data_IF_578248706105
#
_entry.id   IF_578248706105
#
_cell.length_a   1.000
_cell.length_b   1.000
_cell.length_c   1.000
_cell.angle_alpha   90.00
_cell.angle_beta   90.00
_cell.angle_gamma   90.00
#
_symmetry.space_group_name_H-M   'P 1'
#
loop_
_entity.id
_entity.type
_entity.pdbx_description
1 polymer ?
#
# COMPACT_ATOMS: atom_id res chain seq x y z
N UNK A 1 -6.02 -49.95 -22.99
CA UNK A 1 -5.16 -49.56 -22.14
C UNK A 1 -5.49 -48.14 -22.25
N UNK A 2 -6.25 -47.44 -21.43
CA UNK A 2 -6.68 -46.02 -21.17
C UNK A 2 -5.52 -45.48 -20.98
N UNK A 3 -4.43 -44.68 -21.25
CA UNK A 3 -4.05 -43.52 -20.66
C UNK A 3 -3.91 -42.88 -20.17
N UNK A 4 -4.59 -42.59 -18.53
CA UNK A 4 -5.00 -41.39 -17.50
C UNK A 4 -3.89 -40.23 -17.92
N UNK A 5 -4.22 -39.29 -19.18
CA UNK A 5 -3.05 -38.30 -19.07
C UNK A 5 -3.78 -37.52 -17.69
N UNK A 6 -2.50 -37.94 -16.85
CA UNK A 6 -2.76 -36.85 -15.45
C UNK A 6 -2.48 -36.07 -16.07
N UNK A 7 -3.56 -34.59 -15.91
CA UNK A 7 -3.47 -33.46 -16.50
C UNK A 7 -3.04 -32.24 -15.02
N UNK A 8 -1.74 -32.10 -14.92
CA UNK A 8 -1.04 -31.39 -13.70
C UNK A 8 -1.90 -29.67 -14.03
N UNK A 9 -2.95 -29.91 -13.04
CA UNK A 9 -2.70 -28.12 -13.02
C UNK A 9 -2.03 -27.50 -12.31
N UNK A 10 -1.65 -26.20 -13.14
CA UNK A 10 -0.67 -25.43 -12.27
C UNK A 10 -1.27 -25.07 -11.28
N UNK A 11 0.04 -24.69 -10.52
CA UNK A 11 -0.38 -24.25 -8.90
C UNK A 11 -0.10 -22.82 -8.59
N UNK A 12 -1.17 -21.92 -8.47
CA UNK A 12 -1.09 -20.02 -7.90
C UNK A 12 -1.21 -19.93 -6.78
N UNK A 13 0.19 -19.70 -6.32
CA UNK A 13 -0.43 -19.24 -4.95
C UNK A 13 -0.58 -17.53 -4.61
N UNK A 14 -1.98 -17.70 -4.26
CA UNK A 14 -2.42 -15.94 -4.20
C UNK A 14 -1.71 -15.33 -2.44
N UNK A 15 -2.02 -14.25 -2.96
CA UNK A 15 -1.35 -13.45 -1.91
C UNK A 15 -3.03 -12.29 -1.43
N UNK A 16 -3.41 -13.35 -0.54
CA UNK A 16 -4.71 -12.66 0.35
C UNK A 16 -4.77 -11.82 1.10
N UNK A 17 -5.39 -10.72 0.93
CA UNK A 17 -5.31 -9.58 2.15
C UNK A 17 -6.57 -9.53 2.98
N UNK A 18 -7.70 -10.33 2.79
CA UNK A 18 -9.28 -10.14 3.62
C UNK A 18 -9.75 -8.47 2.71
N UNK A 19 -8.94 -8.55 1.57
CA UNK A 19 -9.82 -7.80 0.69
C UNK A 19 -10.59 -8.47 -0.36
N UNK A 20 -11.70 -7.43 -0.94
CA UNK A 20 -12.13 -7.95 -1.94
C UNK A 20 -11.22 -8.14 -3.23
N UNK A 21 -10.16 -7.13 -3.56
CA UNK A 21 -9.94 -7.59 -4.88
C UNK A 21 -8.72 -9.01 -5.02
N UNK A 22 -8.31 -9.20 -3.73
CA UNK A 22 -7.62 -10.28 -3.49
C UNK A 22 -8.56 -11.70 -3.52
N UNK A 23 -9.67 -10.96 -2.81
CA UNK A 23 -10.62 -12.20 -3.19
C UNK A 23 -11.46 -12.43 -4.44
N UNK A 24 -11.44 -11.86 -5.16
CA UNK A 24 -12.19 -11.95 -6.60
C UNK A 24 -10.52 -12.31 -7.28
N UNK A 25 -9.53 -12.19 -7.51
CA UNK A 25 -7.90 -12.80 -7.99
C UNK A 25 -7.99 -14.10 -7.89
N UNK A 26 -7.99 -14.36 -6.71
CA UNK A 26 -8.80 -15.80 -6.34
C UNK A 26 -9.41 -16.55 -6.79
N UNK A 27 -10.50 -16.34 -6.70
CA UNK A 27 -11.97 -16.55 -7.70
C UNK A 27 -11.66 -16.91 -9.10
N UNK A 28 -11.28 -15.64 -9.84
CA UNK A 28 -10.86 -15.91 -11.07
C UNK A 28 -10.17 -16.73 -11.54
N UNK A 29 -8.88 -17.36 -10.83
CA UNK A 29 -7.95 -18.23 -11.26
C UNK A 29 -8.70 -19.15 -11.09
N UNK A 30 -9.16 -19.91 -9.75
CA UNK A 30 -9.99 -20.93 -9.56
C UNK A 30 -10.88 -21.57 -10.29
N UNK A 31 -11.85 -20.02 -11.38
CA UNK A 31 -12.56 -20.71 -12.11
C UNK A 31 -11.73 -20.82 -13.69
N UNK A 32 -10.81 -20.17 -14.05
CA UNK A 32 -9.93 -20.69 -14.88
C UNK A 32 -8.80 -21.45 -14.95
N UNK A 33 -9.11 -22.78 -13.99
CA UNK A 33 -8.90 -24.33 -13.86
C UNK A 33 -7.42 -24.37 -13.19
N UNK A 34 -6.73 -23.23 -12.14
CA UNK A 34 -5.41 -23.40 -11.42
C UNK A 34 -5.93 -24.05 -10.29
N UNK A 35 -4.96 -24.81 -9.96
CA UNK A 35 -4.95 -25.35 -8.64
C UNK A 35 -4.47 -24.09 -7.58
N UNK A 36 -5.29 -23.22 -7.46
CA UNK A 36 -5.58 -22.03 -6.28
C UNK A 36 -5.06 -22.44 -5.09
N UNK A 37 -3.81 -21.86 -4.23
CA UNK A 37 -4.09 -21.52 -2.71
C UNK A 37 -3.70 -20.10 -2.24
N UNK A 38 -4.18 -19.90 -0.82
CA UNK A 38 -4.29 -18.79 -0.64
C UNK A 38 -2.67 -18.64 0.26
N UNK A 39 -1.96 -17.20 0.25
CA UNK A 39 -1.05 -16.83 1.24
C UNK A 39 -1.12 -15.45 2.10
N UNK A 40 -1.70 -15.86 2.94
CA UNK A 40 -1.44 -14.42 4.02
C UNK A 40 -0.74 -13.85 4.62
N UNK A 41 -0.01 -12.49 4.47
CA UNK A 41 1.45 -12.10 5.09
C UNK A 41 0.86 -11.04 6.25
N UNK A 42 1.25 -12.05 7.24
CA UNK A 42 0.99 -10.62 8.48
C UNK A 42 2.33 -9.80 8.37
N UNK A 43 2.67 -8.30 8.28
CA UNK A 43 3.53 -7.50 8.17
C UNK A 43 3.98 -6.51 9.02
N UNK A 44 2.66 -6.40 10.14
CA UNK A 44 2.49 -5.34 11.15
C UNK A 44 1.43 -6.00 12.00
N UNK A 45 2.22 -5.62 13.73
CA UNK A 45 1.89 -6.16 14.74
C UNK A 45 2.04 -4.64 15.52
N UNK A 46 0.53 -4.30 16.07
CA UNK A 46 0.52 -2.95 16.60
C UNK A 46 1.52 -2.76 17.96
N UNK A 47 1.46 -4.11 18.67
CA UNK A 47 2.61 -4.05 20.00
C UNK A 47 3.46 -4.23 19.75
N UNK A 48 3.90 -5.37 18.91
CA UNK A 48 5.46 -5.81 18.28
C UNK A 48 6.22 -3.95 17.76
N UNK A 49 5.64 -3.60 17.29
CA UNK A 49 5.82 -2.43 16.45
C UNK A 49 5.80 -1.21 17.32
N UNK A 50 5.40 -0.96 18.60
CA UNK A 50 5.34 -0.38 19.23
C UNK A 50 4.04 1.33 18.48
N UNK A 51 3.02 0.56 17.62
CA UNK A 51 2.06 1.80 17.02
C UNK A 51 0.68 1.51 18.26
N UNK A 52 0.92 2.61 19.43
CA UNK A 52 -0.23 2.98 19.93
C UNK A 52 -0.85 4.51 19.71
N UNK A 53 -0.37 5.40 19.05
CA UNK A 53 -0.79 6.67 18.56
C UNK A 53 -1.63 6.43 17.68
N UNK A 54 -2.44 6.78 16.94
CA UNK A 54 -3.58 7.40 15.82
C UNK A 54 -3.95 6.09 15.36
N UNK A 55 -4.11 5.13 16.22
CA UNK A 55 -5.09 3.69 15.73
C UNK A 55 -6.65 3.96 16.10
N UNK A 56 -7.73 4.15 15.10
CA UNK A 56 -8.54 4.69 15.73
C UNK A 56 -9.49 3.60 16.03
N UNK A 57 -8.79 2.29 15.78
CA UNK A 57 -9.67 1.20 16.84
C UNK A 57 -8.33 1.06 18.32
N UNK A 58 -8.37 2.00 19.21
CA UNK A 58 -7.95 2.02 20.27
C UNK A 58 -8.61 0.99 21.46
N UNK A 59 -9.99 0.88 20.82
CA UNK A 59 -10.96 -0.16 22.15
C UNK A 59 -11.60 -1.07 21.76
N UNK A 60 -10.61 -1.66 20.42
CA UNK A 60 -10.98 -2.98 20.18
C UNK A 60 -9.28 -4.25 20.73
N UNK A 61 -9.62 -4.64 21.19
CA UNK A 61 -8.54 -6.17 21.52
C UNK A 61 -7.87 -6.97 20.37
N UNK A 62 -8.39 -6.68 18.90
CA UNK A 62 -7.86 -6.99 18.04
C UNK A 62 -6.86 -6.50 17.49
N UNK A 63 -5.58 -6.80 16.68
CA UNK A 63 -4.98 -6.08 15.59
C UNK A 63 -5.42 -6.07 14.38
N UNK A 64 -5.89 -5.04 13.49
CA UNK A 64 -6.25 -4.82 12.25
C UNK A 64 -5.98 -6.07 11.48
N UNK A 65 -4.65 -6.64 11.31
CA UNK A 65 -4.38 -7.62 10.97
C UNK A 65 -4.96 -9.16 11.18
N UNK A 66 -5.40 -9.31 12.62
CA UNK A 66 -5.87 -10.12 12.73
C UNK A 66 -7.73 -10.69 12.15
N UNK A 67 -8.43 -9.18 11.84
CA UNK A 67 -9.52 -9.03 11.30
C UNK A 67 -9.09 -9.82 10.07
N UNK A 68 -8.50 -8.56 9.51
CA UNK A 68 -8.15 -9.05 7.76
C UNK A 68 -7.76 -10.52 7.93
N UNK A 69 -6.79 -11.18 8.64
CA UNK A 69 -6.62 -12.83 8.53
C UNK A 69 -8.28 -13.48 8.85
N UNK A 70 -9.25 -13.43 9.71
CA UNK A 70 -10.42 -13.84 10.07
C UNK A 70 -11.43 -13.75 8.54
N UNK A 71 -11.27 -12.39 7.58
CA UNK A 71 -11.61 -12.48 6.51
C UNK A 71 -10.93 -13.25 5.69
N UNK A 72 -9.60 -13.24 5.51
CA UNK A 72 -9.24 -14.67 4.59
C UNK A 72 -9.35 -15.70 4.59
N UNK A 73 -9.55 -16.27 5.80
CA UNK A 73 -9.82 -17.40 6.45
C UNK A 73 -11.25 -18.06 6.06
N UNK A 74 -12.09 -16.68 5.72
CA UNK A 74 -13.43 -17.21 5.62
C UNK A 74 -13.71 -17.51 4.40
N UNK A 75 -13.19 -16.46 3.50
CA UNK A 75 -12.80 -16.76 2.08
C UNK A 75 -12.54 -17.85 1.40
N UNK A 76 -11.18 -18.19 1.97
CA UNK A 76 -10.34 -19.08 1.66
C UNK A 76 -11.47 -20.25 1.85
N UNK A 77 -12.30 -20.76 3.07
CA UNK A 77 -12.82 -21.72 3.33
C UNK A 77 -14.05 -21.63 1.92
N UNK A 78 -14.96 -20.26 1.96
CA UNK A 78 -16.18 -20.62 0.76
C UNK A 78 -15.64 -20.46 -0.87
N UNK A 79 -14.12 -20.73 -1.09
CA UNK A 79 -14.11 -21.01 -2.23
C UNK A 79 -12.68 -22.27 -1.78
N UNK A 80 -13.18 -23.07 -1.36
CA UNK A 80 -12.70 -24.31 -0.46
C UNK A 80 -11.22 -24.26 -1.19
N UNK A 81 -10.40 -23.65 -0.87
CA UNK A 81 -8.54 -23.31 -0.82
C UNK A 81 -8.09 -23.49 -0.08
N UNK A 82 -7.12 -23.74 0.59
CA UNK A 82 -5.99 -23.91 1.40
C UNK A 82 -5.47 -22.19 1.51
N UNK A 83 -5.38 -22.02 2.79
CA UNK A 83 -5.07 -20.84 3.43
C UNK A 83 -3.81 -21.04 4.10
N UNK A 84 -2.59 -20.10 3.66
CA UNK A 84 -1.17 -20.22 4.41
C UNK A 84 -0.88 -19.00 5.07
N UNK A 85 -0.61 -18.95 5.91
CA UNK A 85 -0.27 -17.91 7.22
C UNK A 85 1.70 -17.30 7.30
N UNK A 86 2.12 -16.24 7.12
CA UNK A 86 3.23 -16.21 7.54
C UNK A 86 3.52 -14.69 8.30
N UNK A 87 4.40 -14.56 8.61
CA UNK A 87 4.72 -13.80 9.69
C UNK A 87 6.57 -12.59 8.87
N UNK A 88 6.64 -11.55 8.13
CA UNK A 88 7.41 -10.68 7.89
C UNK A 88 7.72 -9.15 8.88
N UNK A 89 6.54 -9.04 10.13
CA UNK A 89 6.64 -7.96 10.54
C UNK A 89 8.11 -7.33 10.65
N UNK A 90 9.28 -8.14 11.05
CA UNK A 90 10.63 -7.99 11.13
C UNK A 90 11.54 -7.67 9.89
N UNK A 91 11.25 -8.26 8.60
CA UNK A 91 11.32 -8.11 7.75
C UNK A 91 10.67 -6.78 6.79
N UNK A 92 9.37 -6.72 7.22
CA UNK A 92 8.67 -5.17 6.48
C UNK A 92 9.16 -4.17 7.54
N UNK A 93 9.34 -4.19 8.79
CA UNK A 93 10.48 -3.10 9.47
C UNK A 93 11.58 -2.80 9.23
N UNK A 94 12.59 -4.05 8.78
CA UNK A 94 13.65 -3.68 8.28
C UNK A 94 14.11 -3.25 7.01
N UNK A 95 13.27 -3.36 5.86
CA UNK A 95 13.41 -3.40 4.58
C UNK A 95 12.29 -2.39 3.90
N UNK A 96 11.11 -1.98 4.61
CA UNK A 96 10.05 -0.42 4.27
C UNK A 96 10.08 0.27 5.34
N UNK A 97 9.70 0.19 6.36
CA UNK A 97 9.19 1.20 7.52
C UNK A 97 10.51 2.07 8.17
N UNK A 98 12.03 1.30 8.24
CA UNK A 98 13.16 2.12 9.12
C UNK A 98 13.15 3.24 8.20
N UNK A 99 13.57 2.93 6.28
CA UNK A 99 13.69 3.68 4.94
C UNK A 99 13.14 4.49 5.39
N UNK A 100 11.24 4.27 5.42
CA UNK A 100 10.23 5.33 5.49
C UNK A 100 11.05 6.58 6.93
N UNK A 101 10.88 6.10 8.06
CA UNK A 101 11.43 6.80 8.79
C UNK A 101 12.66 7.88 8.65
N UNK A 102 13.45 6.92 8.35
CA UNK A 102 14.94 7.75 7.68
C UNK A 102 14.53 8.93 7.00
N UNK A 103 13.71 8.90 5.65
CA UNK A 103 13.51 9.67 4.44
C UNK A 103 12.77 10.77 5.55
N UNK A 104 11.88 10.61 6.14
CA UNK A 104 11.03 11.51 7.18
C UNK A 104 11.88 12.35 7.81
N UNK A 105 12.93 11.81 9.10
CA UNK A 105 14.19 12.75 9.19
C UNK A 105 14.60 13.57 8.27
N UNK A 106 14.94 13.40 7.09
CA UNK A 106 15.38 13.89 6.14
C UNK A 106 14.56 15.02 5.54
N UNK A 107 13.05 15.19 6.35
CA UNK A 107 12.29 16.05 5.89
C UNK A 107 11.55 15.84 4.40
N UNK A 108 11.82 14.53 3.86
CA UNK A 108 11.28 13.93 2.34
C UNK A 108 10.23 13.45 2.58
N UNK A 109 9.28 13.03 1.91
CA UNK A 109 7.91 12.04 1.57
C UNK A 109 7.96 11.17 1.32
N UNK A 110 8.61 9.85 1.71
CA UNK A 110 8.85 8.72 1.49
C UNK A 110 7.37 7.73 1.09
N UNK A 111 7.21 7.00 -0.09
CA UNK A 111 6.59 5.75 -0.50
C UNK A 111 6.64 4.16 -0.22
N UNK A 112 6.53 4.37 0.88
CA UNK A 112 6.65 2.93 1.73
C UNK A 112 6.41 1.62 1.13
N UNK A 113 5.19 2.23 -0.20
CA UNK A 113 4.31 1.01 -0.74
C UNK A 113 5.25 0.64 -2.02
N UNK A 114 6.22 1.47 -2.36
CA UNK A 114 6.56 0.73 -3.23
C UNK A 114 8.34 0.20 -3.03
N UNK A 115 8.54 0.18 -1.93
CA UNK A 115 9.64 -0.81 -1.02
C UNK A 115 8.87 -1.78 -0.50
N UNK A 116 7.18 -2.09 -0.39
CA UNK A 116 6.67 -3.16 0.07
C UNK A 116 6.58 -4.05 -1.33
N UNK A 117 5.86 -3.40 -2.12
CA UNK A 117 6.01 -4.10 -3.18
C UNK A 117 7.18 -4.98 -3.80
N UNK A 118 8.38 -4.25 -3.56
CA UNK A 118 9.95 -4.64 -4.08
C UNK A 118 10.23 -5.76 -3.45
N UNK A 119 10.49 -5.26 -1.60
CA UNK A 119 10.78 -6.61 -1.00
C UNK A 119 9.89 -7.35 -0.52
N UNK A 120 8.78 -7.21 -0.28
CA UNK A 120 7.77 -8.25 0.36
C UNK A 120 7.36 -9.03 0.04
N UNK A 121 6.10 -8.05 -1.14
CA UNK A 121 5.18 -8.92 -1.97
C UNK A 121 5.86 -9.71 -3.27
N UNK A 122 6.99 -8.76 -3.88
CA UNK A 122 7.73 -9.69 -5.33
C UNK A 122 9.05 -10.52 -4.85
N UNK A 123 8.98 -9.88 -3.57
CA UNK A 123 10.50 -10.90 -3.18
C UNK A 123 10.22 -11.67 -2.03
N UNK A 124 10.26 -11.19 -0.87
CA UNK A 124 10.01 -12.74 0.12
C UNK A 124 8.31 -13.22 0.05
N UNK A 125 7.46 -12.39 -0.21
CA UNK A 125 6.01 -13.64 -0.74
C UNK A 125 6.09 -14.74 -1.84
N UNK A 126 7.12 -13.99 -3.30
CA UNK A 126 7.74 -15.21 -4.16
C UNK A 126 8.64 -16.33 -3.61
N UNK A 127 9.68 -15.74 -2.75
CA UNK A 127 10.04 -16.87 -2.30
C UNK A 127 9.25 -17.92 -0.86
N UNK A 128 8.31 -17.41 -0.67
CA UNK A 128 7.95 -18.41 0.39
C UNK A 128 6.47 -19.30 -0.46
N UNK A 129 5.92 -18.56 -1.63
CA UNK A 129 5.19 -19.39 -2.19
C UNK A 129 5.74 -20.50 -3.47
N UNK A 130 6.96 -20.04 -3.58
CA UNK A 130 7.82 -21.47 -4.66
C UNK A 130 7.89 -22.16 -3.25
N UNK A 131 8.70 -22.09 -2.12
CA UNK A 131 8.60 -23.08 -1.21
C UNK A 131 7.42 -24.14 -0.70
N UNK A 132 6.09 -23.89 -1.40
CA UNK A 132 4.70 -23.91 -1.24
C UNK A 132 4.58 -24.78 -2.65
N UNK A 133 5.51 -24.91 -4.04
CA UNK A 133 5.20 -25.56 -4.83
C UNK A 133 4.45 -25.17 -6.07
N UNK A 134 4.23 -23.54 -5.68
CA UNK A 134 3.71 -22.46 -6.49
C UNK A 134 4.63 -22.39 -7.85
N UNK A 135 3.57 -22.90 -9.28
CA UNK A 135 4.04 -22.19 -10.27
C UNK A 135 4.46 -20.48 -10.75
N UNK A 136 3.06 -20.83 -10.55
CA UNK A 136 2.89 -18.77 -10.15
C UNK A 136 2.87 -18.00 -9.02
N UNK A 137 2.68 -16.76 -9.11
CA UNK A 137 2.11 -16.28 -7.70
C UNK A 137 1.09 -15.01 -8.46
N UNK A 138 0.19 -14.82 -7.58
CA UNK A 138 -0.94 -14.22 -8.06
C UNK A 138 -1.29 -12.64 -7.10
N UNK A 139 -1.84 -11.38 -7.47
CA UNK A 139 -1.76 -10.44 -6.06
C UNK A 139 -3.03 -9.68 -6.78
N UNK A 140 -4.15 -9.03 -6.00
CA UNK A 140 -4.93 -8.16 -6.28
C UNK A 140 -4.62 -7.06 -6.88
N UNK A 141 -3.60 -6.60 -8.09
CA UNK A 141 -3.26 -5.40 -8.04
C UNK A 141 -3.98 -5.10 -9.75
N UNK A 142 -4.36 -4.03 -9.54
CA UNK A 142 -4.94 -3.00 -10.35
C UNK A 142 -3.43 -2.78 -11.83
N UNK A 143 -3.12 -3.84 -12.28
CA UNK A 143 -1.99 -3.99 -13.47
C UNK A 143 -2.17 -4.62 -14.57
N UNK A 144 -0.94 -4.72 -15.19
CA UNK A 144 -1.24 -6.28 -16.22
C UNK A 144 0.06 -6.40 -16.93
N UNK A 145 0.49 -7.75 -16.92
CA UNK A 145 1.40 -8.09 -17.58
C UNK A 145 1.32 -8.60 -19.12
N UNK A 146 2.12 -8.25 -19.71
CA UNK A 146 1.53 -8.74 -21.64
C UNK A 146 3.17 -8.60 -22.10
N UNK A 147 3.84 -9.68 -23.06
CA UNK A 147 5.28 -10.18 -23.20
C UNK A 147 6.17 -9.64 -22.16
N UNK A 148 5.94 -10.00 -21.10
CA UNK A 148 6.97 -9.45 -20.08
C UNK A 148 7.20 -7.89 -19.43
N UNK A 149 6.02 -7.37 -20.14
CA UNK A 149 6.27 -5.75 -19.75
C UNK A 149 5.02 -5.08 -18.57
N UNK A 150 5.37 -4.52 -18.15
CA UNK A 150 4.37 -4.03 -16.85
C UNK A 150 3.16 -2.72 -17.57
N UNK A 151 2.12 -3.39 -17.89
CA UNK A 151 1.26 -2.25 -18.77
C UNK A 151 0.09 -1.70 -17.33
N UNK A 152 -0.58 -0.55 -17.62
CA UNK A 152 -1.69 0.04 -16.75
C UNK A 152 -2.91 -1.22 -16.89
N UNK A 153 -3.90 -0.66 -15.71
CA UNK A 153 -4.84 -1.32 -16.08
C UNK A 153 -5.86 -0.47 -16.14
N UNK A 154 -6.79 -1.55 -17.31
CA UNK A 154 -8.24 -0.96 -17.61
C UNK A 154 -9.08 0.13 -16.67
N UNK A 155 -8.73 0.34 -15.34
CA UNK A 155 -9.34 1.03 -14.32
C UNK A 155 -8.18 2.23 -14.45
N UNK A 156 -8.14 3.14 -14.63
CA UNK A 156 -7.28 4.25 -14.56
C UNK A 156 -7.24 4.54 -13.61
N UNK A 157 -8.31 5.17 -12.62
CA UNK A 157 -8.94 5.63 -11.51
C UNK A 157 -8.01 4.57 -10.06
N UNK A 158 -7.87 3.77 -10.41
CA UNK A 158 -7.21 2.43 -9.13
C UNK A 158 -5.91 1.90 -9.86
N UNK A 159 -5.87 2.47 -11.27
CA UNK A 159 -3.87 1.68 -11.48
C UNK A 159 -3.02 1.78 -10.52
N UNK A 160 -2.61 0.69 -10.43
CA UNK A 160 -1.39 0.61 -8.93
C UNK A 160 0.19 0.28 -9.67
N UNK A 161 0.39 0.41 -11.40
CA UNK A 161 1.68 0.63 -11.78
C UNK A 161 2.85 1.40 -11.45
N UNK A 162 2.51 2.42 -10.68
CA UNK A 162 2.98 3.52 -9.88
C UNK A 162 3.84 3.11 -8.75
N UNK A 163 2.98 1.70 -8.04
CA UNK A 163 4.02 1.49 -7.24
C UNK A 163 4.58 0.22 -7.25
N UNK A 164 4.30 -0.60 -8.29
CA UNK A 164 5.04 -1.29 -9.02
C UNK A 164 6.26 -0.82 -10.02
N UNK A 165 6.92 0.42 -9.81
CA UNK A 165 7.95 1.24 -10.78
C UNK A 165 9.39 1.10 -10.09
N UNK A 166 9.12 0.19 -8.68
CA UNK A 166 10.88 -0.45 -8.25
C UNK A 166 11.12 -1.37 -8.07
N UNK A 167 9.89 -2.23 -8.51
CA UNK A 167 10.16 -3.84 -8.47
C UNK A 167 10.39 -4.27 -9.90
N UNK A 168 11.78 -5.14 -9.90
CA UNK A 168 12.48 -5.85 -11.01
C UNK A 168 11.90 -6.40 -12.23
N UNK A 169 12.01 -6.47 -13.15
CA UNK A 169 11.22 -7.29 -14.43
C UNK A 169 11.64 -8.48 -13.98
N UNK A 170 12.42 -9.09 -13.19
CA UNK A 170 13.06 -10.90 -13.14
C UNK A 170 11.81 -11.02 -12.13
N UNK A 171 11.00 -9.73 -11.47
CA UNK A 171 10.51 -10.42 -10.11
C UNK A 171 8.81 -10.54 -10.75
N UNK A 172 8.77 -10.67 -12.08
CA UNK A 172 7.33 -10.47 -12.40
C UNK A 172 7.56 -12.05 -13.19
N UNK A 173 8.53 -12.48 -13.85
CA UNK A 173 8.54 -14.05 -14.40
C UNK A 173 7.13 -15.08 -14.70
N UNK A 174 6.84 -14.89 -12.92
CA UNK A 174 5.80 -15.63 -13.10
C UNK A 174 4.75 -15.67 -12.13
N UNK A 175 4.70 -14.16 -12.53
CA UNK A 175 3.60 -13.49 -11.42
C UNK A 175 1.94 -12.68 -12.39
N UNK A 176 1.16 -13.50 -11.95
CA UNK A 176 -0.21 -13.21 -12.53
C UNK A 176 -0.86 -11.92 -11.55
N UNK A 177 -1.34 -10.68 -12.54
CA UNK A 177 -2.42 -9.55 -11.90
C UNK A 177 -4.10 -10.28 -12.50
N UNK A 178 -4.71 -10.69 -11.77
CA UNK A 178 -5.96 -11.84 -12.86
C UNK A 178 -6.85 -10.51 -12.77
N UNK A 179 -7.42 -9.31 -11.96
CA UNK A 179 -8.27 -8.35 -12.14
C UNK A 179 -7.45 -7.27 -12.73
N UNK A 180 -6.03 -7.41 -13.09
CA UNK A 180 -5.87 -5.94 -14.24
C UNK A 180 -6.56 -5.74 -15.66
N UNK A 181 -7.64 -6.64 -16.04
CA UNK A 181 -8.56 -6.16 -16.90
C UNK A 181 -10.08 -5.71 -16.46
N UNK A 182 -10.05 -5.54 -15.32
CA UNK A 182 -11.51 -5.30 -14.38
C UNK A 182 -11.56 -3.79 -14.19
N UNK A 183 -12.32 -3.25 -13.91
CA UNK A 183 -12.55 -1.88 -13.45
C UNK A 183 -13.15 -2.49 -11.96
N UNK A 184 -12.98 -1.25 -11.21
CA UNK A 184 -13.57 -1.67 -9.66
C UNK A 184 -14.98 -1.76 -9.41
N UNK A 185 -15.89 -1.15 -9.92
CA UNK A 185 -17.35 -1.69 -10.03
C UNK A 185 -18.14 -3.46 -10.74
N UNK A 186 -16.93 -3.36 -11.75
CA UNK A 186 -16.97 -4.13 -12.02
C UNK A 186 -16.44 -6.06 -11.39
N UNK A 187 -15.09 -5.29 -10.32
CA UNK A 187 -14.79 -6.57 -8.79
C UNK A 187 -15.74 -6.82 -8.35
N UNK A 188 -16.32 -5.83 -7.88
CA UNK A 188 -17.55 -5.73 -6.63
C UNK A 188 -18.66 -6.42 -7.30
N UNK A 189 -19.01 -6.18 -8.51
CA UNK A 189 -20.20 -7.15 -8.41
C UNK A 189 -19.93 -8.62 -8.62
N UNK A 190 -18.34 -9.00 -9.47
CA UNK A 190 -18.09 -10.42 -9.32
C UNK A 190 -18.08 -10.63 -7.71
N UNK A 191 -17.68 -10.13 -6.84
CA UNK A 191 -17.52 -10.15 -5.50
C UNK A 191 -19.18 -10.39 -4.97
N UNK A 192 -19.78 -9.81 -5.10
CA UNK A 192 -21.71 -10.12 -5.06
C UNK A 192 -22.24 -11.03 -5.45
N UNK A 193 -22.29 -11.31 -6.72
CA UNK A 193 -22.48 -12.29 -7.56
C UNK A 193 -21.94 -14.09 -7.09
N UNK A 194 -20.99 -13.43 -6.55
CA UNK A 194 -20.62 -14.92 -5.92
C UNK A 194 -20.75 -14.96 -4.35
N UNK A 195 -21.53 -14.46 -3.64
CA UNK A 195 -21.78 -13.95 -2.11
C UNK A 195 -20.24 -14.19 -1.30
N UNK A 196 -19.23 -13.43 -1.84
CA UNK A 196 -18.10 -13.38 -0.92
C UNK A 196 -17.83 -12.33 -0.15
N UNK A 197 -17.63 -12.91 1.44
CA UNK A 197 -17.59 -12.30 2.54
C UNK A 197 -17.49 -10.78 2.71
N UNK A 198 -16.70 -10.31 1.77
CA UNK A 198 -15.91 -9.52 1.65
C UNK A 198 -16.03 -8.14 0.39
N UNK A 199 -17.14 -8.48 -0.27
CA UNK A 199 -17.96 -7.90 -1.72
C UNK A 199 -17.95 -6.22 -0.97
N UNK A 200 -18.77 -6.19 0.10
CA UNK A 200 -19.14 -4.61 0.71
C UNK A 200 -17.98 -4.07 1.59
N UNK A 201 -17.42 -4.96 2.00
CA UNK A 201 -15.26 -4.44 2.56
C UNK A 201 -14.93 -3.31 1.94
N UNK A 202 -14.84 -2.26 2.56
CA UNK A 202 -14.21 -0.84 1.95
C UNK A 202 -12.67 -1.11 1.82
N UNK A 203 -12.76 -0.61 0.67
CA UNK A 203 -11.10 -0.33 0.46
C UNK A 203 -10.10 0.38 1.50
N UNK A 204 -8.91 -0.52 1.84
CA UNK A 204 -7.84 0.12 2.38
C UNK A 204 -7.16 1.21 2.24
N UNK A 205 -7.35 2.08 3.23
CA UNK A 205 -6.59 3.36 3.21
C UNK A 205 -5.22 3.54 4.10
N UNK A 206 -4.67 4.30 3.97
CA UNK A 206 -3.54 4.17 4.61
C UNK A 206 -2.15 3.86 3.89
N UNK A 207 -1.22 3.73 4.90
CA UNK A 207 0.01 2.63 4.53
C UNK A 207 -0.15 1.14 4.67
N UNK A 208 0.12 0.38 3.59
CA UNK A 208 -0.02 -0.79 3.47
C UNK A 208 0.31 -1.62 4.15
N UNK A 209 -0.43 -2.71 4.69
CA UNK A 209 -0.07 -3.68 5.99
C UNK A 209 -0.35 -2.63 7.24
N UNK A 210 -0.51 -1.74 7.57
CA UNK A 210 -0.64 -0.90 8.57
C UNK A 210 -2.05 -0.28 8.50
N UNK A 211 -2.68 0.11 7.53
CA UNK A 211 -4.11 0.82 7.34
C UNK A 211 -4.49 2.10 7.65
N UNK A 212 -5.59 2.16 7.99
CA UNK A 212 -5.99 3.66 8.25
C UNK A 212 -5.21 4.33 9.70
N UNK A 213 -4.84 5.45 9.51
CA UNK A 213 -4.42 6.15 11.14
C UNK A 213 -4.35 7.27 10.91
N UNK A 214 -4.92 8.05 12.16
CA UNK A 214 -4.01 9.79 11.76
C UNK A 214 -2.54 9.36 12.14
N UNK A 215 -2.64 10.28 10.58
CA UNK A 215 -0.98 9.80 10.10
C UNK A 215 0.41 10.71 10.86
N UNK A 216 -0.28 11.88 11.55
CA UNK A 216 0.76 12.72 12.67
C UNK A 216 1.08 11.82 13.93
N UNK A 217 -0.26 11.58 14.55
CA UNK A 217 -0.02 10.82 15.80
C UNK A 217 0.34 9.29 15.63
N UNK A 218 0.37 8.64 14.68
CA UNK A 218 0.85 7.56 13.99
C UNK A 218 2.52 7.46 13.94
N UNK A 219 2.72 8.61 13.44
CA UNK A 219 4.33 9.33 13.26
C UNK A 219 5.04 9.48 14.57
N UNK A 220 4.21 10.02 15.40
CA UNK A 220 4.92 10.35 16.69
C UNK A 220 4.75 9.27 17.40
N UNK A 221 4.51 8.34 17.22
CA UNK A 221 4.94 6.35 17.94
C UNK A 221 6.97 6.83 18.00
N UNK A 222 7.01 7.22 16.61
CA UNK A 222 8.76 7.13 16.48
C UNK A 222 9.72 8.20 16.50
N UNK A 223 8.92 9.54 15.92
CA UNK A 223 9.40 10.30 15.64
C UNK A 223 9.06 11.47 16.49
N UNK A 224 9.82 12.00 17.36
CA UNK A 224 9.42 13.24 18.16
C UNK A 224 8.85 14.89 17.28
N UNK A 225 7.61 15.34 17.56
CA UNK A 225 7.79 16.47 17.11
C UNK A 225 8.66 17.17 17.09
N UNK A 226 9.13 18.39 16.28
CA UNK A 226 9.66 19.33 16.15
C UNK A 226 9.50 20.91 15.94
N UNK A 227 8.09 21.40 16.18
CA UNK A 227 7.86 22.69 15.82
C UNK A 227 8.73 23.85 15.66
N UNK A 228 8.31 24.11 14.33
CA UNK A 228 9.29 25.23 13.84
C UNK A 228 8.55 26.27 12.68
N UNK A 229 9.13 27.68 12.48
CA UNK A 229 8.62 28.57 11.74
C UNK A 229 7.74 28.08 10.43
N UNK A 230 7.03 28.92 9.82
CA UNK A 230 6.27 28.82 8.49
C UNK A 230 7.12 29.94 7.99
N UNK A 231 7.73 30.49 6.84
CA UNK A 231 7.96 31.13 6.12
C UNK A 231 7.52 31.46 4.59
N UNK A 232 6.97 32.57 4.53
CA UNK A 232 6.03 32.97 3.50
C UNK A 232 7.76 33.16 2.21
N UNK A 233 7.70 32.41 1.29
CA UNK A 233 8.90 32.25 0.04
C UNK A 233 9.95 33.44 -0.28
N UNK A 234 8.02 34.50 -0.95
CA UNK A 234 8.41 35.72 -1.84
C UNK A 234 8.70 36.91 -0.67
N UNK A 235 7.87 36.84 0.68
CA UNK A 235 8.06 38.32 1.60
C UNK A 235 9.07 37.81 2.19
N UNK A 236 9.38 36.37 2.90
CA UNK A 236 10.63 36.18 3.92
C UNK A 236 9.87 36.31 5.50
N UNK A 237 8.69 36.42 5.38
CA UNK A 237 8.15 36.55 6.70
C UNK A 237 7.85 35.37 7.49
N UNK A 238 7.73 35.22 8.66
CA UNK A 238 7.74 34.01 9.44
C UNK A 238 5.60 34.58 9.41
N UNK A 239 4.87 33.82 9.17
CA UNK A 239 3.53 33.72 8.68
C UNK A 239 2.51 32.28 9.49
N UNK A 240 3.31 31.67 10.31
CA UNK A 240 2.68 30.81 10.78
C UNK A 240 4.02 29.44 11.89
N UNK A 241 3.50 28.69 12.56
CA UNK A 241 4.26 27.82 12.92
C UNK A 241 3.67 26.39 12.53
N UNK A 242 4.90 25.49 12.03
CA UNK A 242 4.39 24.01 11.70
C UNK A 242 4.50 22.90 12.82
N UNK A 243 4.19 21.78 12.93
CA UNK A 243 4.31 20.85 14.38
C UNK A 243 5.21 19.88 13.79
N UNK A 244 5.65 20.22 13.01
CA UNK A 244 7.19 18.85 12.43
C UNK A 244 7.30 19.12 10.91
N UNK A 245 8.27 19.10 10.02
CA UNK A 245 8.50 19.18 8.60
C UNK A 245 8.20 17.50 8.58
N UNK A 246 8.32 16.88 8.90
CA UNK A 246 7.38 15.47 8.44
C UNK A 246 6.47 15.21 7.83
N UNK A 247 5.72 15.96 8.57
CA UNK A 247 4.10 16.23 8.36
C UNK A 247 3.66 17.00 7.03
N UNK A 248 4.47 17.39 6.55
CA UNK A 248 4.22 18.13 5.20
C UNK A 248 4.90 17.59 3.90
N UNK A 249 4.25 17.98 3.28
CA UNK A 249 4.65 17.37 1.65
C UNK A 249 4.65 18.10 0.79
N UNK A 250 5.54 18.47 -0.19
CA UNK A 250 5.69 20.02 -1.18
C UNK A 250 4.12 19.75 -1.93
N UNK A 251 3.81 20.66 -2.39
CA UNK A 251 2.44 20.98 -2.92
C UNK A 251 1.21 20.51 -2.29
N UNK A 252 1.33 20.60 -0.73
CA UNK A 252 0.12 20.20 0.20
C UNK A 252 -0.21 21.58 0.60
N UNK A 253 -1.38 21.64 0.37
CA UNK A 253 -2.71 22.88 0.34
C UNK A 253 -3.29 22.82 1.66
N UNK A 254 -3.74 21.51 2.08
CA UNK A 254 -4.31 21.32 3.54
C UNK A 254 -3.56 21.32 4.49
N UNK A 255 -4.34 21.74 5.84
CA UNK A 255 -3.46 21.34 7.13
C UNK A 255 -2.08 22.20 6.85
N UNK A 256 -1.97 23.36 6.31
CA UNK A 256 -0.81 23.69 6.36
C UNK A 256 -0.36 24.72 7.71
N UNK A 257 -1.54 25.31 8.68
CA UNK A 257 -1.50 25.96 9.83
C UNK A 257 -1.57 27.12 9.85
N UNK A 258 -1.92 27.84 8.81
CA UNK A 258 -1.70 29.39 8.68
C UNK A 258 -3.60 29.45 8.16
N UNK A 259 -3.63 30.50 9.60
CA UNK A 259 -5.42 31.04 9.32
C UNK A 259 -5.20 32.63 8.92
N UNK A 260 -6.19 32.71 8.08
CA UNK A 260 -6.61 34.45 8.11
C UNK A 260 -6.37 34.79 6.97
N UNK A 261 -5.79 34.38 5.29
CA UNK A 261 -6.06 34.82 4.23
C UNK A 261 -6.86 34.20 3.15
N UNK A 262 -7.15 35.05 2.17
CA UNK A 262 -8.63 34.61 1.44
C UNK A 262 -8.03 33.82 0.50
N UNK A 263 -6.53 34.21 0.08
CA UNK A 263 -5.49 32.84 -0.41
C UNK A 263 -5.26 31.72 -0.19
N UNK A 264 -4.65 31.12 -0.85
CA UNK A 264 -4.53 29.53 -0.48
C UNK A 264 -2.82 29.36 -0.55
N UNK A 265 -2.19 28.74 0.69
CA UNK A 265 -0.90 28.90 0.37
C UNK A 265 -0.68 27.19 0.31
N UNK A 266 1.07 27.04 -0.63
CA UNK A 266 1.04 25.98 -1.11
C UNK A 266 2.35 25.39 -0.10
N UNK A 267 2.80 24.06 0.46
CA UNK A 267 3.97 23.94 0.96
C UNK A 267 5.43 23.96 -0.76
N UNK A 268 6.24 24.87 -0.56
CA UNK A 268 7.16 24.62 -1.86
C UNK A 268 8.61 24.22 -0.86
N UNK A 269 9.26 24.43 -0.07
CA UNK A 269 10.07 23.54 0.51
C UNK A 269 10.03 23.51 1.99
N UNK A 270 11.51 23.07 2.33
CA UNK A 270 12.00 22.48 3.52
C UNK A 270 13.65 22.72 4.17
N UNK A 271 13.65 23.85 4.84
CA UNK A 271 14.92 23.35 5.76
C UNK A 271 15.52 23.09 7.32
N UNK A 272 15.56 21.70 6.66
CA UNK A 272 15.73 20.23 7.87
C UNK A 272 16.70 20.96 9.33
N UNK A 273 18.27 21.85 8.49
CA UNK A 273 18.79 22.42 9.45
C UNK A 273 18.08 23.73 10.30
N UNK A 274 17.56 24.54 9.76
CA UNK A 274 17.21 25.76 10.18
C UNK A 274 15.36 25.43 10.85
N UNK A 275 15.10 24.36 10.60
CA UNK A 275 13.86 23.64 11.05
C UNK A 275 12.57 24.82 10.87
N UNK A 276 13.10 24.94 9.03
CA UNK A 276 11.64 26.19 8.61
C UNK A 276 11.08 25.29 7.56
N UNK A 277 9.60 25.33 7.50
CA UNK A 277 8.64 25.26 6.61
C UNK A 277 8.96 26.01 5.78
N UNK A 278 9.11 26.42 4.16
CA UNK A 278 8.50 27.34 3.18
C UNK A 278 6.82 27.02 2.51
N UNK A 279 6.27 28.31 2.12
CA UNK A 279 5.19 28.55 1.83
C UNK A 279 5.42 28.93 0.47
N UNK A 280 4.48 29.07 -0.31
CA UNK A 280 4.46 29.90 -1.54
C UNK A 280 2.71 30.54 -1.61
N UNK A 281 2.65 31.48 -1.84
CA UNK A 281 0.97 32.12 -2.22
C UNK A 281 0.68 32.17 -3.50
N UNK A 282 -0.39 31.18 -3.73
CA UNK A 282 -1.07 30.94 -5.18
C UNK A 282 -0.63 29.58 -5.44
N UNK A 283 -1.39 28.94 -7.00
CA UNK A 283 -0.87 27.91 -7.56
C UNK A 283 0.45 27.86 -8.68
N UNK A 284 0.17 28.97 -9.25
CA UNK A 284 0.82 29.41 -10.17
C UNK A 284 2.69 30.10 -9.81
N UNK A 285 2.63 30.00 -8.30
CA UNK A 285 3.92 30.82 -8.15
C UNK A 285 4.98 29.53 -8.40
N UNK A 286 6.34 30.36 -9.08
CA UNK A 286 6.95 29.87 -9.41
C UNK A 286 8.14 28.70 -8.68
N UNK A 287 8.06 29.27 -7.20
CA UNK A 287 8.58 28.12 -6.45
C UNK A 287 7.93 27.09 -6.28
N UNK A 288 7.18 26.51 -6.93
CA UNK A 288 6.18 25.53 -6.88
C UNK A 288 5.95 24.45 -8.10
N UNK A 289 6.44 25.53 -9.36
CA UNK A 289 6.94 25.08 -10.90
C UNK A 289 8.35 24.30 -10.74
N UNK A 290 8.27 23.46 -11.65
CA UNK A 290 9.80 22.88 -12.09
C UNK A 290 9.75 23.13 -13.75
N UNK A 291 10.73 23.07 -14.04
CA UNK A 291 11.15 23.23 -15.97
C UNK A 291 11.59 21.84 -16.48
N UNK A 292 12.00 20.81 -14.75
CA UNK A 292 11.94 19.44 -15.02
C UNK A 292 11.84 18.69 -14.03
N UNK A 293 11.67 17.16 -14.74
CA UNK A 293 10.89 16.31 -13.55
C UNK A 293 11.67 14.87 -13.62
#
# INVERSE_FOLDING_TARGET
MYTKYVMFMEKVIVGISGGVDSAVAALLLKNAGYEVEGLFMRNWDSNINGDYLGNPNDFTDICPQEKDYNDAVNLCNKLGIKLHRIDFIKEYWDYVFTYFLEELKKGRTPNPDLLCNKFIKFDLFIKEAKKLGADFVATGHYAKLEDGKLKRSVDLNKDQTYFLADVKKEQFANVLFPIGDYTKPEIRKIAEENDLNVAHKKDSTGICFIGERNYQKFIENYLKPNPGDIVDVDTKKVIGRHTGLMNYTIGQRRNVGISGNSKRHYVCGKNVEKNILYVAFGEDNKYLLSDEC
#
